data_IF_271966098872
#
_entry.id   IF_271966098872
#
_cell.length_a   1.000
_cell.length_b   1.000
_cell.length_c   1.000
_cell.angle_alpha   90.00
_cell.angle_beta   90.00
_cell.angle_gamma   90.00
#
_symmetry.space_group_name_H-M   'P 1'
#
loop_
_entity.id
_entity.type
_entity.pdbx_description
1 polymer ?
#
# COMPACT_ATOMS: atom_id res chain seq x y z
N UNK A 1 8.96 1.61 -0.89
CA UNK A 1 9.23 2.13 0.45
C UNK A 1 8.02 2.74 1.61
N UNK A 2 7.72 1.99 2.90
CA UNK A 2 6.65 2.50 3.44
C UNK A 2 7.01 3.59 3.71
N UNK A 3 6.39 4.77 4.29
CA UNK A 3 6.07 6.14 4.33
C UNK A 3 5.57 5.93 6.18
N UNK A 4 4.55 7.44 6.67
CA UNK A 4 3.81 7.78 7.34
C UNK A 4 2.82 7.94 6.75
N UNK A 5 1.36 7.88 7.66
CA UNK A 5 -0.13 8.79 7.42
C UNK A 5 -0.05 9.81 7.18
N UNK A 6 1.10 10.86 7.41
CA UNK A 6 1.02 12.18 6.86
C UNK A 6 1.56 12.23 5.20
N UNK A 7 0.71 13.15 4.58
CA UNK A 7 1.43 13.34 3.25
C UNK A 7 2.58 14.00 3.13
N UNK A 8 2.74 14.99 4.08
CA UNK A 8 3.51 16.19 3.41
C UNK A 8 4.82 15.53 3.94
N UNK A 9 4.79 14.70 5.40
CA UNK A 9 6.32 13.91 6.14
C UNK A 9 6.91 13.06 4.77
N UNK A 10 5.52 12.71 4.27
CA UNK A 10 6.24 11.38 2.64
C UNK A 10 6.46 12.32 1.65
N UNK A 11 6.01 13.43 1.20
CA UNK A 11 6.72 14.65 0.34
C UNK A 11 8.58 14.73 0.34
N UNK A 12 8.56 14.92 1.87
CA UNK A 12 9.65 15.18 2.22
C UNK A 12 10.78 14.47 2.26
N UNK A 13 9.92 12.76 2.23
CA UNK A 13 11.08 11.52 2.21
C UNK A 13 11.04 11.71 0.48
N UNK A 14 10.23 11.79 -0.08
CA UNK A 14 10.73 11.58 -1.57
C UNK A 14 11.87 12.53 -1.95
N UNK A 15 11.48 13.79 -1.66
CA UNK A 15 12.68 15.03 -2.14
C UNK A 15 13.89 14.53 -1.25
N UNK A 16 14.06 13.97 0.06
CA UNK A 16 15.03 13.88 0.63
C UNK A 16 16.17 12.18 -0.57
N UNK A 17 15.25 11.71 -0.86
CA UNK A 17 15.72 10.35 -1.52
C UNK A 17 15.87 10.38 -3.09
N UNK A 18 15.73 11.64 -3.71
CA UNK A 18 15.50 12.41 -5.08
C UNK A 18 17.13 13.24 -5.03
N UNK A 19 17.00 13.77 -3.59
CA UNK A 19 18.55 13.98 -3.64
C UNK A 19 19.86 13.47 -3.38
N UNK A 20 19.54 11.95 -2.79
CA UNK A 20 20.46 11.19 -2.55
C UNK A 20 20.78 10.38 -3.77
N UNK A 21 19.56 10.41 -4.50
CA UNK A 21 20.04 9.84 -6.04
C UNK A 21 19.46 8.75 -6.28
N UNK A 22 18.19 8.59 -5.14
CA UNK A 22 17.81 7.25 -5.11
C UNK A 22 16.22 7.40 -5.98
N UNK A 23 16.19 5.86 -6.80
CA UNK A 23 14.74 6.15 -7.57
C UNK A 23 14.17 4.81 -7.18
N UNK A 24 12.88 4.93 -7.16
CA UNK A 24 11.74 3.87 -6.32
C UNK A 24 11.03 4.33 -6.17
N UNK A 25 10.20 3.66 -5.37
CA UNK A 25 8.61 3.81 -4.96
C UNK A 25 8.59 4.49 -3.21
N UNK A 26 7.99 5.45 -3.10
CA UNK A 26 7.15 5.54 -1.87
C UNK A 26 5.38 5.60 -1.59
N UNK A 27 5.44 5.01 -0.33
CA UNK A 27 3.77 4.83 0.12
C UNK A 27 3.59 5.57 0.69
N UNK A 28 2.37 6.61 0.79
CA UNK A 28 2.15 7.22 2.03
C UNK A 28 0.92 6.03 2.83
N UNK A 29 1.04 5.88 4.27
CA UNK A 29 0.36 4.26 4.82
C UNK A 29 -1.50 5.13 5.01
N UNK A 30 -2.42 4.39 3.88
CA UNK A 30 -3.67 4.14 4.70
C UNK A 30 -4.09 3.62 5.49
N UNK A 31 -4.45 3.90 6.61
CA UNK A 31 -5.23 2.82 7.79
C UNK A 31 -6.78 4.02 8.77
N UNK A 32 -7.52 3.37 8.88
CA UNK A 32 -8.69 4.30 9.43
C UNK A 32 -9.37 2.69 10.94
N UNK A 33 -8.76 2.21 10.81
CA UNK A 33 -9.17 0.89 12.30
C UNK A 33 -8.16 0.54 12.17
N UNK A 34 -8.50 -0.31 13.78
CA UNK A 34 -7.67 -1.40 14.71
C UNK A 34 -6.19 -0.80 14.66
N UNK A 35 -5.90 1.00 14.75
CA UNK A 35 -4.98 1.78 15.36
C UNK A 35 -4.59 2.26 16.27
N UNK A 36 -3.46 2.74 17.01
CA UNK A 36 -3.31 3.95 17.78
C UNK A 36 -4.51 5.30 17.35
N UNK A 37 -5.45 5.88 18.24
CA UNK A 37 -5.97 6.92 17.74
C UNK A 37 -5.13 8.63 18.00
N UNK A 38 -3.49 8.89 18.13
CA UNK A 38 -3.18 9.33 17.67
C UNK A 38 -2.45 8.88 16.15
N UNK A 39 -2.43 7.75 15.51
CA UNK A 39 -1.89 7.39 14.32
C UNK A 39 -3.13 6.41 13.44
N UNK A 40 -4.35 7.36 12.95
CA UNK A 40 -5.08 6.68 12.51
C UNK A 40 -5.55 8.10 11.54
N UNK A 41 -5.63 7.50 10.21
CA UNK A 41 -6.63 8.54 9.38
C UNK A 41 -8.39 8.53 10.14
N UNK A 42 -9.10 9.93 10.06
CA UNK A 42 -10.03 10.04 10.87
C UNK A 42 -11.22 8.84 10.30
N UNK A 43 -11.67 8.61 9.07
CA UNK A 43 -12.21 7.78 8.17
C UNK A 43 -11.76 7.60 7.14
N UNK A 44 -12.60 6.11 6.32
CA UNK A 44 -11.92 5.96 4.66
C UNK A 44 -12.07 7.35 3.89
N UNK A 45 -13.29 8.50 3.80
CA UNK A 45 -13.37 9.08 3.06
C UNK A 45 -12.28 9.87 3.05
N UNK A 46 -11.65 10.41 3.95
CA UNK A 46 -10.39 11.36 4.69
C UNK A 46 -9.42 10.97 4.18
N UNK A 47 -9.25 9.30 4.43
CA UNK A 47 -7.66 8.75 3.75
C UNK A 47 -7.51 8.68 2.22
N UNK A 48 -9.05 8.17 1.73
CA UNK A 48 -9.11 8.36 0.02
C UNK A 48 -8.68 9.82 -0.38
N UNK A 49 -9.47 11.30 0.09
CA UNK A 49 -9.33 12.44 -0.27
C UNK A 49 -7.84 12.80 -0.56
N UNK A 50 -7.05 12.34 1.12
CA UNK A 50 -5.58 12.98 0.95
C UNK A 50 -5.02 11.54 0.02
N UNK A 51 -5.54 10.52 -0.41
CA UNK A 51 -4.24 10.19 -1.33
C UNK A 51 -4.63 10.68 -2.44
N UNK A 52 -5.83 10.76 -3.13
CA UNK A 52 -6.10 11.93 -4.36
C UNK A 52 -5.17 12.99 -4.45
N UNK A 53 -4.94 14.08 -3.50
CA UNK A 53 -4.46 15.17 -2.99
C UNK A 53 -3.04 14.94 -3.49
N UNK A 54 -2.10 13.85 -2.52
CA UNK A 54 -0.80 13.38 -2.73
C UNK A 54 -1.18 13.12 -3.96
N UNK A 55 -1.54 12.34 -4.60
CA UNK A 55 -1.20 12.12 -6.19
C UNK A 55 -1.07 13.10 -7.23
N UNK A 56 -2.40 14.01 -6.45
CA UNK A 56 -1.88 15.73 -8.15
C UNK A 56 -0.85 15.93 -7.61
N UNK A 57 -0.15 15.96 -6.39
CA UNK A 57 1.05 16.48 -6.07
C UNK A 57 2.30 15.95 -6.45
N UNK A 58 2.44 14.47 -6.74
CA UNK A 58 3.59 14.03 -7.22
C UNK A 58 3.78 12.91 -8.52
N UNK A 59 2.44 12.59 -9.12
CA UNK A 59 2.01 12.23 -10.63
C UNK A 59 2.93 12.23 -11.59
N UNK A 60 3.61 13.23 -11.49
CA UNK A 60 4.86 13.72 -12.56
C UNK A 60 6.27 13.56 -12.22
N UNK A 61 6.36 12.97 -10.60
CA UNK A 61 7.94 12.83 -10.63
C UNK A 61 8.52 11.27 -11.44
N UNK A 62 9.69 11.04 -11.37
CA UNK A 62 10.17 10.17 -12.23
C UNK A 62 11.35 9.19 -11.50
N UNK A 63 11.77 9.91 -10.84
CA UNK A 63 12.74 9.11 -9.39
C UNK A 63 12.63 8.62 -8.68
N UNK A 64 11.33 9.44 -7.42
CA UNK A 64 10.50 8.80 -6.16
C UNK A 64 9.35 8.90 -7.07
N UNK A 65 8.82 7.72 -7.30
CA UNK A 65 7.51 7.20 -7.59
C UNK A 65 6.28 7.11 -6.47
N UNK A 66 4.75 7.36 -6.54
CA UNK A 66 3.98 7.14 -5.50
C UNK A 66 3.33 5.66 -5.51
N UNK A 67 3.37 4.87 -4.98
CA UNK A 67 2.91 3.59 -5.00
C UNK A 67 1.64 3.43 -3.78
N UNK A 68 0.77 3.33 -4.23
CA UNK A 68 -0.75 2.89 -3.32
C UNK A 68 -0.74 2.18 -1.84
N UNK A 69 -0.76 2.67 -0.85
CA UNK A 69 -0.05 2.29 0.37
C UNK A 69 -1.24 1.78 1.68
N UNK A 70 -2.01 0.88 1.13
CA UNK A 70 -2.95 0.39 2.57
C UNK A 70 -2.11 -0.39 3.15
N UNK A 71 -1.88 -0.06 4.62
CA UNK A 71 -1.07 -0.56 5.71
C UNK A 71 -1.27 -2.20 6.16
N UNK A 72 -2.47 -2.76 6.57
CA UNK A 72 -2.10 -4.02 5.94
C UNK A 72 -4.23 -4.43 6.58
N UNK A 73 -4.78 -5.39 6.12
CA UNK A 73 -6.10 -5.42 5.93
C UNK A 73 -7.04 -5.09 7.11
N UNK A 74 -6.23 -5.90 8.47
CA UNK A 74 -7.03 -5.19 9.60
C UNK A 74 -7.11 -4.20 9.89
N UNK A 75 -6.30 -3.10 9.69
CA UNK A 75 -6.23 -1.80 9.65
C UNK A 75 -6.81 -0.84 8.93
N UNK A 76 -7.21 -1.35 8.05
CA UNK A 76 -8.00 -0.88 6.54
C UNK A 76 -9.49 -1.08 6.60
N UNK A 77 -11.08 -0.01 7.31
CA UNK A 77 -11.88 -0.64 6.24
C UNK A 77 -12.14 -1.02 4.90
N UNK A 78 -13.67 -1.88 5.13
CA UNK A 78 -13.79 -2.00 3.61
C UNK A 78 -13.91 -1.15 3.02
N UNK A 79 -14.37 0.28 3.51
CA UNK A 79 -15.02 1.22 2.88
C UNK A 79 -13.93 2.07 1.92
N UNK A 80 -12.83 1.97 2.91
CA UNK A 80 -11.34 2.37 2.34
C UNK A 80 -10.24 1.72 1.30
N UNK A 81 -10.80 0.47 1.18
CA UNK A 81 -10.30 -0.40 0.62
C UNK A 81 -10.88 -0.62 -0.94
N UNK A 82 -12.61 -0.45 -1.02
CA UNK A 82 -13.52 -0.29 -2.09
C UNK A 82 -12.58 1.24 -2.85
N UNK A 83 -12.58 2.12 -1.71
CA UNK A 83 -11.86 3.63 -2.59
C UNK A 83 -10.97 3.51 -2.82
N UNK A 84 -10.12 2.75 -2.45
CA UNK A 84 -8.72 2.79 -2.80
C UNK A 84 -8.32 1.37 -4.27
N UNK A 85 -9.17 0.82 -4.51
CA UNK A 85 -9.29 -0.12 -5.55
C UNK A 85 -9.97 0.32 -6.89
N UNK A 86 -10.46 1.12 -6.51
CA UNK A 86 -11.22 2.48 -7.16
C UNK A 86 -10.42 3.13 -8.06
N UNK A 87 -9.61 4.08 -7.09
CA UNK A 87 -8.38 5.00 -6.95
C UNK A 87 -6.92 4.42 -7.74
N UNK A 88 -6.94 2.90 -7.95
CA UNK A 88 -6.05 2.00 -8.44
C UNK A 88 -6.43 2.18 -9.70
N UNK A 89 -7.52 1.70 -10.11
CA UNK A 89 -7.89 0.99 -11.39
C UNK A 89 -8.22 2.22 -12.33
N UNK A 90 -8.58 3.60 -11.83
CA UNK A 90 -8.58 5.08 -12.31
C UNK A 90 -7.21 5.31 -12.87
N UNK A 91 -5.90 4.75 -12.07
CA UNK A 91 -4.83 5.32 -12.36
C UNK A 91 -3.55 4.36 -13.02
N UNK A 92 -4.35 3.13 -12.43
CA UNK A 92 -3.17 2.25 -12.99
C UNK A 92 -1.69 2.30 -11.49
N UNK A 93 -1.73 2.44 -10.89
CA UNK A 93 -0.89 2.77 -9.61
C UNK A 93 -0.36 1.37 -9.28
N UNK A 94 1.00 1.18 -8.81
CA UNK A 94 1.49 -0.25 -7.99
C UNK A 94 0.65 -0.24 -6.32
N UNK A 95 0.75 -0.82 -6.21
CA UNK A 95 -0.06 -1.70 -4.61
C UNK A 95 1.00 -2.31 -3.70
N UNK A 96 1.26 -1.46 -2.77
CA UNK A 96 2.27 -1.72 -1.71
C UNK A 96 1.44 -2.53 -0.34
N UNK A 97 1.94 -3.22 0.60
CA UNK A 97 0.62 -4.03 1.57
C UNK A 97 1.45 -4.99 2.28
N UNK A 98 1.28 -4.83 2.88
CA UNK A 98 1.84 -5.86 4.65
C UNK A 98 1.07 -7.05 4.22
N UNK A 99 1.28 -8.35 3.89
CA UNK A 99 1.01 -9.32 3.63
C UNK A 99 1.39 -10.77 4.13
N UNK A 100 0.28 -11.61 4.78
CA UNK A 100 1.10 -12.86 5.75
C UNK A 100 1.93 -12.76 6.49
N UNK A 101 2.45 -11.68 7.24
CA UNK A 101 3.52 -11.86 8.47
C UNK A 101 3.04 -12.89 9.63
N UNK A 102 2.13 -13.46 9.65
CA UNK A 102 1.97 -14.60 10.76
C UNK A 102 0.63 -15.64 10.52
N UNK A 103 0.81 -16.71 10.67
CA UNK A 103 0.24 -17.99 10.23
C UNK A 103 -1.58 -17.29 9.82
N UNK A 104 -2.11 -16.34 10.83
CA UNK A 104 -3.67 -16.21 10.71
C UNK A 104 -4.00 -15.25 9.55
N UNK A 105 -2.84 -14.60 9.33
CA UNK A 105 -3.04 -13.09 7.78
C UNK A 105 -2.95 -14.00 6.54
N UNK A 106 -2.49 -15.38 6.56
CA UNK A 106 -2.64 -15.99 4.76
C UNK A 106 -4.16 -15.46 4.55
N UNK A 107 -4.86 -15.91 4.58
CA UNK A 107 -6.44 -15.82 4.04
C UNK A 107 -6.92 -14.43 4.11
N UNK A 108 -6.69 -13.41 5.45
CA UNK A 108 -6.74 -12.70 4.98
C UNK A 108 -6.28 -11.39 4.14
N UNK A 109 -4.73 -11.45 3.86
CA UNK A 109 -4.14 -10.45 3.24
C UNK A 109 -4.10 -11.05 1.99
N UNK A 110 -4.21 -12.59 1.82
CA UNK A 110 -4.07 -12.99 0.54
C UNK A 110 -4.89 -12.91 -0.17
N UNK A 111 -6.39 -13.36 -0.14
CA UNK A 111 -7.40 -13.74 -0.66
C UNK A 111 -8.77 -12.66 -0.51
N UNK A 112 -8.48 -12.41 0.62
CA UNK A 112 -9.20 -11.67 1.46
C UNK A 112 -9.32 -10.34 1.01
N UNK A 113 -8.41 -9.33 0.97
CA UNK A 113 -7.99 -8.16 0.54
C UNK A 113 -7.28 -8.17 -1.03
N UNK A 114 -6.70 -9.37 -1.43
CA UNK A 114 -6.97 -9.43 -2.95
C UNK A 114 -8.10 -9.46 -3.75
N UNK A 115 -9.10 -9.37 -3.38
CA UNK A 115 -10.59 -9.51 -3.84
C UNK A 115 -11.08 -7.90 -4.30
N UNK A 116 -10.55 -7.12 -3.69
CA UNK A 116 -10.99 -5.72 -3.75
C UNK A 116 -10.06 -5.45 -5.13
N UNK A 117 -9.01 -5.85 -5.18
CA UNK A 117 -7.98 -5.66 -7.08
C UNK A 117 -8.17 -6.72 -7.65
N UNK A 118 -9.14 -7.37 -7.85
CA UNK A 118 -9.51 -8.74 -8.46
C UNK A 118 -9.33 -10.40 -8.15
N UNK A 119 -9.14 -10.96 -9.28
CA UNK A 119 -8.63 -12.42 -8.99
C UNK A 119 -6.69 -12.40 -8.75
N UNK A 120 -6.35 -11.74 -7.28
CA UNK A 120 -4.96 -11.83 -6.70
C UNK A 120 -4.76 -12.20 -5.78
N UNK A 121 -3.49 -12.36 -5.17
CA UNK A 121 -3.17 -12.95 -4.12
C UNK A 121 -3.39 -14.76 -3.52
N UNK A 122 -4.11 -15.25 -4.62
CA UNK A 122 -3.99 -16.53 -4.63
C UNK A 122 -2.95 -17.35 -5.71
N UNK A 123 -2.70 -18.78 -5.34
CA UNK A 123 -1.70 -19.70 -5.92
C UNK A 123 -3.03 -20.57 -6.83
N UNK A 124 -4.04 -20.27 -6.99
CA UNK A 124 -5.40 -20.59 -7.81
C UNK A 124 -5.51 -20.68 -9.28
N UNK A 125 -5.97 -21.16 -10.39
CA UNK A 125 -5.58 -21.02 -11.77
C UNK A 125 -6.56 -19.39 -12.01
N UNK A 126 -5.58 -18.56 -12.73
CA UNK A 126 -6.62 -17.32 -13.22
C UNK A 126 -6.31 -16.61 -11.70
N UNK A 127 -5.38 -16.41 -10.99
CA UNK A 127 -5.08 -15.54 -9.85
C UNK A 127 -3.85 -14.85 -9.97
N UNK A 128 -3.24 -13.64 -9.75
CA UNK A 128 -1.76 -13.02 -10.14
C UNK A 128 -1.70 -12.95 -8.30
N UNK A 129 -0.44 -13.09 -8.49
CA UNK A 129 0.39 -12.90 -7.65
C UNK A 129 2.22 -13.16 -7.58
N UNK A 130 2.64 -11.80 -6.62
CA UNK A 130 4.25 -11.56 -6.57
C UNK A 130 4.68 -12.04 -5.28
N UNK A 131 5.54 -13.51 -5.60
CA UNK A 131 6.16 -13.81 -4.86
C UNK A 131 7.76 -13.63 -4.55
N UNK A 132 8.61 -13.28 -3.35
CA UNK A 132 9.80 -13.57 -3.68
C UNK A 132 10.03 -14.77 -2.80
N UNK A 133 10.75 -15.51 -3.87
CA UNK A 133 11.20 -17.04 -3.05
C UNK A 133 12.49 -17.04 -2.59
N UNK A 134 13.00 -17.59 -1.06
CA UNK A 134 13.77 -17.35 -0.82
C UNK A 134 14.50 -19.03 -0.34
N UNK A 135 15.21 -19.20 -1.11
CA UNK A 135 15.68 -20.52 -0.14
C UNK A 135 16.61 -20.35 0.49
N UNK A 136 16.46 -21.03 1.89
CA UNK A 136 17.18 -21.08 3.25
C UNK A 136 18.32 -22.43 3.50
N UNK A 137 17.81 -23.11 2.37
CA UNK A 137 18.71 -24.34 2.33
C UNK A 137 19.94 -24.61 2.56
N UNK A 138 21.20 -22.76 2.40
CA UNK A 138 22.47 -22.54 2.24
C UNK A 138 22.50 -21.77 3.94
N UNK A 139 21.60 -21.69 4.68
CA UNK A 139 22.17 -21.32 6.26
C UNK A 139 22.03 -23.22 7.07
N UNK A 140 23.36 -23.15 6.73
CA UNK A 140 23.76 -24.33 7.76
C UNK A 140 25.07 -24.17 8.36
#
# INVERSE_FOLDING_TARGET
MFATIHRDATVLLMDLLEKAGICGFAGKVCMDRNCPDDYRQEDARTSAEETRKWYETVKDRTMMQMILTPRLLPSCSDELMEQLGKFQRETGLYVQSHLSENSEALYLGTKGGGSFFGQVGSFEEGYEFDAVVLNDASRK
#
